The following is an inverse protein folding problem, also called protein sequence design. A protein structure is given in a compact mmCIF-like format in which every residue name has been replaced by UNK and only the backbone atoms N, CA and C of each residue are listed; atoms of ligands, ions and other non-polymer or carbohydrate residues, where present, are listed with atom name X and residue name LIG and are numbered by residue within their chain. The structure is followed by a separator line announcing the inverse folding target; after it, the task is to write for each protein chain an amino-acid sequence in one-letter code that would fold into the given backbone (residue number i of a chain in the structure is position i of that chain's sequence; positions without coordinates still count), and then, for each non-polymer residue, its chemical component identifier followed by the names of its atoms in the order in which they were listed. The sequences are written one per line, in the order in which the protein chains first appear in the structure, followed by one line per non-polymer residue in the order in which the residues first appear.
data_IF_429209105847
#
_entry.id   IF_429209105847
#
_cell.length_a   1.000
_cell.length_b   1.000
_cell.length_c   1.000
_cell.angle_alpha   90.00
_cell.angle_beta   90.00
_cell.angle_gamma   90.00
#
_symmetry.space_group_name_H-M   'P 1'
#
loop_
_entity.id
_entity.type
_entity.pdbx_description
1 polymer ?
#
# COMPACT_ATOMS: atom_id res chain seq x y z
N UNK A 1 37.70 22.04 14.01
CA UNK A 1 36.62 21.37 14.19
C UNK A 1 37.06 20.26 13.48
N UNK A 2 36.88 18.77 13.83
CA UNK A 2 37.31 17.82 13.74
C UNK A 2 36.04 17.12 12.53
N UNK A 3 36.28 16.31 11.47
CA UNK A 3 35.66 15.67 10.03
C UNK A 3 35.15 15.20 11.27
N UNK A 4 35.23 14.09 12.30
CA UNK A 4 33.81 13.31 12.63
C UNK A 4 32.93 14.28 13.12
N UNK A 5 32.77 15.32 13.65
CA UNK A 5 31.94 16.37 14.50
C UNK A 5 30.89 16.70 13.15
N UNK A 6 31.60 16.79 11.57
CA UNK A 6 30.41 17.39 10.41
C UNK A 6 29.94 16.16 9.84
N UNK A 7 29.98 15.05 10.33
CA UNK A 7 29.42 13.86 9.77
C UNK A 7 28.01 13.89 9.35
N UNK A 8 27.11 14.62 10.39
CA UNK A 8 25.78 15.30 10.47
C UNK A 8 25.26 16.03 8.91
N UNK A 9 26.39 17.00 9.03
CA UNK A 9 25.97 17.53 7.25
C UNK A 9 26.56 17.06 6.55
N UNK A 10 27.84 16.54 6.78
CA UNK A 10 27.81 15.53 4.95
C UNK A 10 26.43 15.05 5.40
N UNK A 11 25.91 14.02 5.67
CA UNK A 11 24.71 13.32 5.53
C UNK A 11 23.87 14.12 4.92
N UNK A 12 23.53 15.18 5.59
CA UNK A 12 22.00 16.13 5.10
C UNK A 12 22.33 16.57 3.23
N UNK A 13 23.93 17.29 3.27
CA UNK A 13 23.81 17.80 2.18
C UNK A 13 24.00 16.62 0.98
N UNK A 14 24.43 15.22 1.40
CA UNK A 14 24.39 14.01 0.86
C UNK A 14 22.78 13.62 0.19
N UNK A 15 22.38 14.24 1.16
CA UNK A 15 20.71 14.16 0.95
C UNK A 15 19.69 14.68 0.31
N UNK A 16 20.59 15.98 -0.04
CA UNK A 16 20.34 17.26 -0.42
C UNK A 16 19.31 18.08 0.25
N UNK A 17 19.79 17.87 1.61
CA UNK A 17 19.16 18.59 2.82
C UNK A 17 19.64 19.68 3.30
N UNK A 18 19.37 20.46 4.31
CA UNK A 18 19.86 21.75 4.71
C UNK A 18 20.65 21.20 6.01
N UNK A 19 21.69 21.64 5.97
CA UNK A 19 22.35 21.17 7.28
C UNK A 19 22.11 21.97 8.79
N UNK A 20 21.66 21.37 10.11
CA UNK A 20 21.23 21.93 10.70
C UNK A 20 22.22 22.65 11.83
N UNK A 21 23.68 22.36 11.67
CA UNK A 21 24.61 23.26 11.61
C UNK A 21 25.04 23.83 10.88
N UNK A 22 25.16 25.48 11.12
CA UNK A 22 25.86 26.63 10.19
C UNK A 22 27.52 25.85 10.52
N UNK A 23 27.81 25.90 11.82
CA UNK A 23 29.29 25.99 11.91
C UNK A 23 30.44 24.61 11.20
N UNK A 24 29.20 23.36 11.12
CA UNK A 24 29.41 21.95 10.56
C UNK A 24 29.67 22.38 8.99
N UNK A 25 28.40 23.30 8.51
CA UNK A 25 28.00 23.50 6.67
C UNK A 25 29.53 24.12 6.89
N UNK A 26 30.20 25.11 7.70
CA UNK A 26 31.65 25.85 6.85
C UNK A 26 32.43 25.25 7.28
N UNK A 27 32.53 24.17 7.77
CA UNK A 27 33.81 23.16 7.78
C UNK A 27 33.63 22.14 6.58
N UNK A 28 32.49 21.99 6.12
CA UNK A 28 32.28 20.84 4.97
C UNK A 28 32.94 21.94 3.85
N UNK A 29 32.54 23.25 3.39
CA UNK A 29 32.70 23.96 2.73
C UNK A 29 34.08 24.18 2.85
N UNK A 30 34.92 24.59 3.58
CA UNK A 30 36.40 24.71 3.65
C UNK A 30 37.66 23.42 3.51
N UNK A 31 36.58 22.40 3.81
CA UNK A 31 37.23 20.99 4.04
C UNK A 31 37.25 20.21 2.57
N UNK A 32 38.69 19.67 2.01
CA UNK A 32 38.44 18.89 0.94
C UNK A 32 37.90 17.60 1.08
N UNK A 33 38.25 17.02 2.00
CA UNK A 33 38.29 15.61 2.80
C UNK A 33 36.88 15.57 2.57
N UNK A 34 36.16 16.61 3.37
CA UNK A 34 34.47 16.30 3.82
C UNK A 34 33.41 16.85 2.28
N UNK A 35 34.14 17.33 1.25
CA UNK A 35 33.51 17.90 0.06
C UNK A 35 33.82 16.46 -0.31
N UNK A 36 34.64 15.96 -0.60
CA UNK A 36 34.82 14.47 -1.39
C UNK A 36 34.25 13.61 -0.87
N UNK A 37 33.75 13.30 0.49
CA UNK A 37 32.27 12.71 0.90
C UNK A 37 31.24 12.76 0.41
N UNK A 38 31.44 14.29 0.57
CA UNK A 38 29.89 14.78 -0.22
C UNK A 38 29.64 14.06 -1.78
N UNK A 39 30.13 14.50 -2.32
CA UNK A 39 30.54 14.03 -3.96
C UNK A 39 30.40 12.70 -4.42
N UNK A 40 31.27 11.85 -3.09
CA UNK A 40 30.89 10.71 -3.34
C UNK A 40 29.83 9.67 -3.05
N UNK A 41 29.17 10.57 -2.15
CA UNK A 41 27.84 10.19 -1.32
C UNK A 41 26.52 10.45 -2.35
N UNK A 42 26.83 11.83 -2.85
CA UNK A 42 25.58 12.07 -4.36
C UNK A 42 25.85 11.05 -5.23
N UNK A 43 27.15 10.58 -5.73
CA UNK A 43 27.45 9.59 -6.72
C UNK A 43 26.98 8.31 -6.78
N UNK A 44 26.94 8.11 -5.11
CA UNK A 44 26.13 6.27 -4.77
C UNK A 44 24.55 6.78 -5.02
N UNK A 45 23.97 7.86 -4.63
CA UNK A 45 22.62 7.90 -4.77
C UNK A 45 22.24 7.96 -5.57
N UNK A 46 23.03 8.51 -7.19
CA UNK A 46 22.78 8.78 -8.34
C UNK A 46 22.60 7.59 -8.44
N UNK A 47 22.89 6.54 -8.56
CA UNK A 47 23.65 5.25 -9.36
C UNK A 47 22.31 4.65 -8.22
N UNK A 48 21.81 4.56 -7.19
CA UNK A 48 20.43 3.80 -6.57
C UNK A 48 19.00 4.16 -7.22
N UNK A 49 19.30 5.79 -7.34
CA UNK A 49 18.01 6.08 -8.74
C UNK A 49 18.03 5.71 -9.79
N UNK A 50 19.24 5.77 -10.53
CA UNK A 50 18.95 4.98 -11.79
C UNK A 50 18.32 3.32 -11.25
N UNK A 51 18.73 2.78 -10.73
CA UNK A 51 18.50 1.53 -10.54
C UNK A 51 17.08 1.33 -9.75
N UNK A 52 16.37 2.36 -9.17
CA UNK A 52 15.54 2.27 -9.26
C UNK A 52 14.48 2.46 -10.50
N UNK A 53 14.66 2.90 -11.48
CA UNK A 53 13.99 2.97 -12.99
C UNK A 53 14.65 1.85 -13.84
N UNK A 54 15.36 0.91 -13.32
CA UNK A 54 15.83 -0.05 -13.81
C UNK A 54 14.97 -0.92 -13.53
N UNK A 55 13.48 -1.28 -14.37
CA UNK A 55 12.59 -1.91 -14.34
C UNK A 55 12.76 -3.23 -15.28
N UNK A 56 13.03 -4.46 -14.34
CA UNK A 56 13.24 -5.73 -14.89
C UNK A 56 11.84 -5.89 -15.92
N UNK A 57 11.75 -6.58 -16.72
CA UNK A 57 10.63 -6.89 -17.22
C UNK A 57 10.41 -8.11 -16.81
N UNK A 58 8.66 -8.09 -16.00
CA UNK A 58 8.36 -9.07 -15.22
C UNK A 58 8.02 -10.44 -16.54
N UNK A 59 8.17 -11.41 -15.80
CA UNK A 59 7.70 -12.74 -16.66
C UNK A 59 6.32 -12.21 -17.48
N UNK A 60 6.42 -12.31 -18.89
CA UNK A 60 4.96 -12.49 -19.07
C UNK A 60 3.44 -12.73 -18.83
N UNK A 61 3.94 -14.30 -18.31
CA UNK A 61 2.72 -15.05 -17.88
C UNK A 61 2.34 -14.65 -16.64
N UNK A 62 3.04 -13.95 -15.85
CA UNK A 62 2.77 -13.33 -14.30
C UNK A 62 1.38 -12.45 -14.16
N UNK A 63 1.01 -11.98 -15.37
CA UNK A 63 -0.28 -11.35 -15.55
C UNK A 63 -1.20 -11.99 -15.65
N UNK A 64 -1.15 -13.05 -16.55
CA UNK A 64 -2.26 -14.39 -16.71
C UNK A 64 -2.81 -14.87 -15.52
N UNK A 65 -1.31 -15.04 -14.64
CA UNK A 65 -1.27 -16.07 -13.45
C UNK A 65 -1.89 -15.03 -12.15
N UNK A 66 -1.83 -13.88 -12.12
CA UNK A 66 -2.51 -12.78 -11.45
C UNK A 66 -3.86 -12.49 -11.49
N UNK A 67 -3.99 -12.50 -12.93
CA UNK A 67 -5.86 -12.39 -13.07
C UNK A 67 -6.35 -13.88 -12.85
N UNK A 68 -5.91 -14.70 -12.85
CA UNK A 68 -6.48 -15.94 -12.79
C UNK A 68 -6.57 -16.09 -11.09
N UNK A 69 -5.82 -15.68 -10.19
CA UNK A 69 -5.96 -15.78 -9.38
C UNK A 69 -6.89 -14.77 -8.60
N UNK A 70 -7.10 -13.67 -8.71
CA UNK A 70 -8.00 -12.84 -8.60
C UNK A 70 -9.33 -12.95 -9.05
N UNK A 71 -9.38 -13.96 -10.08
CA UNK A 71 -10.79 -14.12 -10.73
C UNK A 71 -11.03 -15.91 -9.84
N UNK A 72 -10.22 -16.45 -9.71
CA UNK A 72 -10.41 -17.64 -8.51
C UNK A 72 -11.29 -17.29 -7.36
N UNK A 73 -10.61 -15.56 -6.71
CA UNK A 73 -10.69 -15.79 -5.62
C UNK A 73 -12.31 -15.06 -5.57
N UNK A 74 -12.74 -14.11 -6.47
CA UNK A 74 -13.61 -13.64 -7.01
C UNK A 74 -15.20 -15.00 -7.07
N UNK A 75 -14.64 -16.24 -7.94
CA UNK A 75 -15.59 -17.03 -7.86
C UNK A 75 -16.39 -17.62 -6.64
N UNK A 76 -15.00 -18.15 -5.62
CA UNK A 76 -15.03 -18.70 -4.32
C UNK A 76 -15.90 -17.75 -3.44
N UNK A 77 -15.92 -16.15 -3.26
CA UNK A 77 -16.14 -15.42 -2.87
C UNK A 77 -18.17 -14.98 -3.22
N UNK A 78 -18.15 -15.65 -4.03
CA UNK A 78 -19.20 -15.91 -5.27
C UNK A 78 -20.45 -17.19 -4.66
N UNK A 79 -19.26 -18.20 -4.37
CA UNK A 79 -20.19 -19.58 -4.46
C UNK A 79 -20.54 -19.30 -3.01
N UNK A 80 -19.74 -18.77 -2.02
CA UNK A 80 -19.91 -18.56 -0.76
C UNK A 80 -20.90 -18.16 0.10
N UNK A 81 -21.32 -16.51 -0.89
CA UNK A 81 -22.63 -15.98 -0.72
C UNK A 81 -23.67 -16.33 -1.18
N UNK A 82 -23.84 -17.17 -2.56
CA UNK A 82 -24.75 -18.05 -2.82
C UNK A 82 -25.15 -19.26 -1.91
N UNK A 83 -24.46 -19.83 -1.08
CA UNK A 83 -24.31 -20.67 -0.17
C UNK A 83 -25.13 -20.01 1.23
N UNK A 84 -24.53 -18.81 1.73
CA UNK A 84 -25.45 -18.41 2.69
C UNK A 84 -26.16 -17.71 2.09
N UNK A 85 -26.65 -17.69 0.81
CA UNK A 85 -28.43 -16.82 0.57
C UNK A 85 -29.15 -17.93 0.56
N UNK A 86 -28.89 -18.83 0.09
CA UNK A 86 -29.87 -20.58 0.42
C UNK A 86 -29.90 -21.19 1.73
N UNK A 87 -29.07 -20.44 2.56
CA UNK A 87 -29.16 -21.33 3.78
C UNK A 87 -30.33 -20.19 4.63
N UNK A 88 -30.05 -18.88 4.35
CA UNK A 88 -30.90 -18.03 4.53
C UNK A 88 -32.28 -18.51 4.22
N UNK A 89 -32.52 -18.57 3.22
CA UNK A 89 -33.94 -19.12 1.95
C UNK A 89 -34.41 -20.10 2.79
N UNK A 90 -33.68 -21.07 3.34
CA UNK A 90 -34.19 -22.53 4.32
C UNK A 90 -34.45 -22.01 5.71
N UNK A 91 -33.58 -21.40 5.67
CA UNK A 91 -34.25 -20.82 7.15
C UNK A 91 -35.01 -20.28 7.35
N UNK A 92 -35.92 -19.44 6.47
CA UNK A 92 -37.01 -18.47 6.46
C UNK A 92 -38.07 -18.96 6.19
N UNK A 93 -37.80 -20.34 5.31
CA UNK A 93 -38.92 -21.52 5.00
C UNK A 93 -38.81 -22.11 6.26
N UNK A 94 -38.20 -22.60 6.96
CA UNK A 94 -38.56 -23.67 8.08
C UNK A 94 -39.23 -22.82 9.35
N UNK A 95 -39.05 -21.74 9.35
CA UNK A 95 -39.64 -20.57 10.33
C UNK A 95 -40.85 -19.99 10.04
N UNK A 96 -41.48 -20.16 9.13
CA UNK A 96 -43.01 -20.00 7.98
C UNK A 96 -43.55 -21.51 7.61
N UNK A 97 -43.44 -22.57 8.34
CA UNK A 97 -43.91 -23.94 8.36
C UNK A 97 -44.03 -24.03 9.64
N UNK A 98 -43.29 -23.76 10.79
CA UNK A 98 -43.89 -23.59 12.53
C UNK A 98 -44.98 -22.92 12.66
N UNK A 99 -45.63 -21.98 12.23
CA UNK A 99 -46.79 -22.10 12.52
C UNK A 99 -46.59 -20.29 13.03
N UNK A 100 -47.00 -18.77 12.10
CA UNK A 100 -46.80 -17.76 13.55
C UNK A 100 -46.70 -17.03 12.69
N UNK A 101 -47.84 -15.87 12.17
CA UNK A 101 -47.29 -14.74 11.32
C UNK A 101 -46.72 -13.60 11.57
N UNK A 102 -45.26 -13.93 12.04
CA UNK A 102 -44.66 -12.95 12.66
C UNK A 102 -43.30 -12.95 11.85
N UNK A 103 -43.14 -13.88 10.99
CA UNK A 103 -41.77 -13.99 10.10
C UNK A 103 -41.18 -12.72 9.07
N UNK A 104 -42.25 -12.65 8.42
CA UNK A 104 -42.51 -11.74 7.24
C UNK A 104 -41.51 -10.43 7.63
N UNK A 105 -41.41 -9.77 8.67
CA UNK A 105 -40.46 -8.71 9.10
C UNK A 105 -39.11 -9.21 8.93
N UNK A 106 -38.59 -9.97 9.29
CA UNK A 106 -37.06 -9.97 9.40
C UNK A 106 -36.50 -10.52 8.09
N UNK A 107 -37.01 -10.31 6.98
CA UNK A 107 -36.57 -10.74 5.31
C UNK A 107 -37.03 -9.36 4.47
N UNK A 108 -37.64 -8.80 5.42
CA UNK A 108 -37.51 -6.86 4.58
C UNK A 108 -36.45 -5.90 5.66
N UNK A 109 -36.41 -6.40 6.64
CA UNK A 109 -35.10 -5.71 6.82
C UNK A 109 -33.57 -6.17 6.66
N UNK A 110 -33.10 -7.63 5.78
CA UNK A 110 -32.50 -7.90 5.64
C UNK A 110 -32.12 -7.17 3.87
N UNK A 111 -33.08 -6.86 3.20
CA UNK A 111 -33.32 -6.23 1.89
C UNK A 111 -32.96 -4.86 2.07
N UNK A 112 -33.10 -4.09 3.16
CA UNK A 112 -32.31 -2.66 3.41
C UNK A 112 -30.92 -2.47 3.36
N UNK A 113 -30.52 -3.22 2.35
CA UNK A 113 -29.27 -2.27 2.91
C UNK A 113 -29.17 -1.24 1.93
N UNK A 114 -28.55 0.22 2.27
CA UNK A 114 -28.60 1.36 1.53
C UNK A 114 -27.12 1.05 0.71
N UNK A 115 -26.94 1.54 -0.05
CA UNK A 115 -25.97 1.54 -1.20
C UNK A 115 -24.93 2.21 -0.81
N UNK A 116 -23.95 1.33 -0.06
CA UNK A 116 -22.56 1.77 -0.26
C UNK A 116 -21.96 2.54 -0.63
N UNK A 117 -21.71 4.46 -0.79
CA UNK A 117 -21.28 5.02 -1.73
C UNK A 117 -19.97 4.92 -2.16
N UNK A 118 -20.04 4.73 -3.43
CA UNK A 118 -18.92 5.40 -4.16
C UNK A 118 -17.55 6.44 -3.49
N UNK A 119 -16.44 5.88 -3.19
CA UNK A 119 -15.59 6.43 -2.58
C UNK A 119 -15.12 7.34 -4.28
N UNK A 120 -15.44 8.59 -4.57
CA UNK A 120 -14.93 9.59 -5.03
C UNK A 120 -13.28 9.68 -5.36
N UNK A 121 -12.84 9.27 -6.10
CA UNK A 121 -11.27 10.17 -6.55
C UNK A 121 -11.23 11.42 -6.46
N UNK A 122 -9.93 12.05 -5.76
CA UNK A 122 -9.36 13.62 -5.79
C UNK A 122 -8.90 14.15 -4.66
#
# INVERSE_FOLDING_TARGET
MQCESAAAAVASLVAGEVPSSRRQAQHVDQCLRCQAEVVRGRRVRRSLRELRTAMVSPDPALLSDLLLAVSRAAADEAQRSKGRARRLVYLAAAATAAGGAAGGIAVAALRRRPGRHLIAAG
#
